data_IF_705874718793
#
_entry.id   IF_705874718793
#
_cell.length_a   1.000
_cell.length_b   1.000
_cell.length_c   1.000
_cell.angle_alpha   90.00
_cell.angle_beta   90.00
_cell.angle_gamma   90.00
#
_symmetry.space_group_name_H-M   'P 1'
#
loop_
_entity.id
_entity.type
_entity.pdbx_description
1 polymer ?
#
# COMPACT_ATOMS: atom_id res chain seq x y z
N UNK A 1 7.85 -17.02 -6.93
CA UNK A 1 8.17 -16.14 -7.69
C UNK A 1 8.77 -17.24 -9.10
N UNK A 2 7.98 -17.35 -9.91
CA UNK A 2 9.07 -18.13 -11.40
C UNK A 2 9.94 -17.34 -11.86
N UNK A 3 11.06 -18.22 -12.81
CA UNK A 3 11.39 -17.48 -13.61
C UNK A 3 11.57 -16.80 -14.75
N UNK A 4 10.95 -16.85 -15.21
CA UNK A 4 10.00 -15.50 -15.90
C UNK A 4 9.91 -14.38 -15.22
N UNK A 5 8.94 -14.46 -14.10
CA UNK A 5 9.09 -12.68 -13.70
C UNK A 5 9.92 -12.10 -13.26
N UNK A 6 11.01 -12.80 -12.87
CA UNK A 6 12.41 -12.04 -11.88
C UNK A 6 12.80 -12.16 -13.45
N UNK A 7 12.82 -12.90 -14.63
CA UNK A 7 13.80 -12.10 -15.79
C UNK A 7 13.01 -10.60 -16.70
N UNK A 8 11.21 -10.77 -15.99
CA UNK A 8 10.64 -9.74 -16.55
C UNK A 8 11.17 -8.44 -15.43
N UNK A 9 11.20 -8.34 -13.97
CA UNK A 9 11.26 -7.50 -13.21
C UNK A 9 12.63 -7.07 -13.87
N UNK A 10 13.64 -7.88 -13.84
CA UNK A 10 14.99 -7.24 -13.90
C UNK A 10 15.50 -6.50 -15.31
N UNK A 11 14.77 -6.69 -16.43
CA UNK A 11 14.88 -6.25 -17.65
C UNK A 11 14.01 -5.19 -17.67
N UNK A 12 12.78 -4.98 -16.95
CA UNK A 12 12.23 -3.50 -16.39
C UNK A 12 12.68 -2.82 -16.11
N UNK A 13 13.82 -3.54 -14.57
CA UNK A 13 14.62 -2.24 -13.95
C UNK A 13 15.54 -1.65 -14.43
N UNK A 14 16.29 -2.47 -15.32
CA UNK A 14 17.29 -1.91 -16.32
C UNK A 14 16.86 -0.88 -17.21
N UNK A 15 15.54 -0.72 -17.77
CA UNK A 15 15.42 -0.45 -18.53
C UNK A 15 14.90 1.20 -17.79
N UNK A 16 14.18 0.98 -16.83
CA UNK A 16 13.70 1.88 -15.86
C UNK A 16 15.14 2.64 -15.87
N UNK A 17 16.38 2.34 -15.16
CA UNK A 17 17.06 2.76 -15.19
C UNK A 17 17.91 3.95 -16.07
N UNK A 18 17.72 2.97 -17.33
CA UNK A 18 18.06 3.68 -18.48
C UNK A 18 17.54 4.77 -18.78
N UNK A 19 16.09 4.92 -18.86
CA UNK A 19 15.65 5.79 -19.13
C UNK A 19 15.86 6.80 -18.56
N UNK A 20 16.29 6.75 -16.87
CA UNK A 20 15.72 7.97 -16.17
C UNK A 20 17.11 8.56 -16.43
N UNK A 21 18.53 7.86 -16.57
CA UNK A 21 19.84 8.49 -17.02
C UNK A 21 19.17 9.36 -18.60
N UNK A 22 18.78 8.51 -19.70
CA UNK A 22 18.87 9.36 -20.66
C UNK A 22 18.28 10.82 -20.27
N UNK A 23 17.27 10.43 -19.73
CA UNK A 23 16.09 12.02 -19.12
C UNK A 23 17.11 12.91 -18.64
N UNK A 24 18.07 12.74 -17.77
CA UNK A 24 18.86 13.87 -17.00
C UNK A 24 19.94 14.27 -18.04
N UNK A 25 20.45 13.01 -18.99
CA UNK A 25 21.49 13.60 -20.05
C UNK A 25 20.68 14.08 -21.02
N UNK A 26 19.54 14.28 -21.30
CA UNK A 26 18.88 15.33 -22.71
C UNK A 26 18.29 16.11 -22.09
N UNK A 27 18.65 16.71 -21.07
CA UNK A 27 18.58 17.93 -20.13
C UNK A 27 19.08 19.53 -21.18
N UNK A 28 18.97 20.68 -21.10
CA UNK A 28 19.11 21.44 -21.85
C UNK A 28 20.76 22.23 -21.75
N UNK A 29 21.88 20.77 -20.68
CA UNK A 29 23.36 21.04 -20.79
C UNK A 29 23.96 19.53 -20.80
N UNK A 30 23.40 18.98 -21.81
CA UNK A 30 23.24 17.65 -22.68
C UNK A 30 24.85 17.83 -23.08
N UNK A 31 26.09 17.04 -22.60
CA UNK A 31 27.27 16.82 -23.85
C UNK A 31 27.06 16.15 -24.71
N UNK A 32 25.86 15.30 -25.00
CA UNK A 32 25.53 13.77 -26.16
C UNK A 32 25.52 14.15 -27.07
N UNK A 33 26.00 13.86 -28.27
CA UNK A 33 25.90 14.28 -29.92
C UNK A 33 24.57 13.45 -30.01
N UNK A 34 23.40 13.95 -31.37
CA UNK A 34 22.61 13.42 -31.29
C UNK A 34 22.90 11.65 -32.00
N UNK A 35 23.86 11.59 -32.40
CA UNK A 35 24.02 10.01 -32.64
C UNK A 35 24.46 9.10 -31.30
N UNK A 36 25.33 9.84 -30.54
CA UNK A 36 24.94 9.28 -29.13
C UNK A 36 23.49 8.71 -28.20
N UNK A 37 22.59 10.04 -28.64
CA UNK A 37 21.34 9.86 -28.46
C UNK A 37 20.64 9.15 -29.26
N UNK A 38 20.82 8.77 -30.15
CA UNK A 38 19.98 8.26 -31.01
C UNK A 38 20.16 6.06 -31.36
N UNK A 39 21.88 6.43 -30.36
CA UNK A 39 22.21 5.34 -30.34
C UNK A 39 21.66 4.58 -28.88
N UNK A 40 21.75 5.54 -28.01
CA UNK A 40 20.83 4.77 -26.36
C UNK A 40 19.52 4.66 -26.78
N UNK A 41 19.07 5.40 -27.38
CA UNK A 41 16.78 5.26 -28.02
C UNK A 41 17.10 4.39 -28.74
N UNK A 42 17.76 3.93 -29.51
CA UNK A 42 18.29 2.57 -30.26
C UNK A 42 17.99 1.06 -29.14
N UNK A 43 18.94 1.16 -27.96
CA UNK A 43 19.61 0.14 -27.29
C UNK A 43 18.31 -0.36 -25.96
N UNK A 44 18.02 0.80 -26.17
CA UNK A 44 16.49 0.89 -24.81
C UNK A 44 15.52 0.53 -26.05
N UNK A 45 14.96 0.77 -26.91
CA UNK A 45 14.21 0.31 -27.54
C UNK A 45 14.20 -1.39 -27.94
N UNK A 46 15.35 -1.58 -28.46
CA UNK A 46 16.10 -3.26 -28.56
C UNK A 46 15.47 -3.70 -27.13
N UNK A 47 15.44 -3.53 -25.97
CA UNK A 47 15.30 -3.76 -24.85
C UNK A 47 13.83 -4.21 -24.77
N UNK A 48 13.29 -3.26 -24.90
CA UNK A 48 11.52 -3.11 -24.64
C UNK A 48 11.28 -4.40 -26.12
N UNK A 49 11.53 -4.01 -26.97
CA UNK A 49 11.26 -5.00 -27.87
C UNK A 49 11.18 -6.06 -27.39
N UNK A 50 12.47 -6.82 -26.74
CA UNK A 50 12.23 -7.99 -26.08
C UNK A 50 11.55 -7.99 -24.53
N UNK A 51 11.42 -6.98 -24.01
CA UNK A 51 9.89 -6.81 -23.04
C UNK A 51 8.79 -7.18 -23.64
N UNK A 52 8.46 -6.86 -25.01
CA UNK A 52 7.12 -7.15 -25.63
C UNK A 52 7.03 -8.57 -25.85
N UNK A 53 8.19 -9.54 -25.86
CA UNK A 53 8.33 -10.86 -26.06
C UNK A 53 8.01 -11.70 -24.49
N UNK A 54 8.08 -10.81 -23.69
CA UNK A 54 7.95 -11.58 -22.03
C UNK A 54 6.64 -11.25 -21.76
N UNK A 55 6.38 -9.79 -21.85
CA UNK A 55 4.83 -9.70 -21.25
C UNK A 55 4.63 -7.85 -22.47
N UNK A 56 3.63 -7.96 -22.75
CA UNK A 56 2.76 -6.72 -23.45
C UNK A 56 2.67 -5.57 -22.47
N UNK A 57 1.74 -5.99 -21.56
CA UNK A 57 1.67 -4.65 -20.47
C UNK A 57 3.16 -4.23 -19.95
N UNK A 58 3.63 -5.07 -19.59
CA UNK A 58 5.17 -4.14 -18.89
C UNK A 58 5.88 -3.61 -20.27
N UNK A 59 5.67 -3.94 -21.47
CA UNK A 59 6.91 -2.98 -22.99
C UNK A 59 6.20 -1.88 -22.97
N UNK A 60 4.63 -1.66 -22.71
CA UNK A 60 4.08 -0.64 -23.14
C UNK A 60 4.15 0.32 -21.67
N UNK A 61 4.36 0.01 -20.50
CA UNK A 61 4.58 0.81 -19.48
C UNK A 61 6.58 1.05 -19.75
N UNK A 62 7.38 0.24 -20.05
CA UNK A 62 8.84 0.45 -20.10
C UNK A 62 9.11 1.84 -21.38
N UNK A 63 7.95 1.69 -22.41
CA UNK A 63 7.15 2.70 -23.62
C UNK A 63 7.60 3.80 -22.54
N UNK A 64 6.22 3.96 -21.93
CA UNK A 64 5.97 5.13 -21.17
C UNK A 64 7.23 5.76 -20.53
N UNK A 65 7.98 5.73 -20.21
CA UNK A 65 9.53 6.00 -19.17
C UNK A 65 9.83 6.49 -20.17
N UNK A 66 10.12 5.32 -21.74
CA UNK A 66 10.93 6.26 -22.56
C UNK A 66 10.37 7.36 -23.17
N UNK A 67 9.59 7.17 -23.34
CA UNK A 67 8.48 8.84 -23.70
C UNK A 67 9.08 9.85 -23.01
N UNK A 68 9.03 9.14 -21.88
CA UNK A 68 9.37 10.50 -20.78
C UNK A 68 10.92 11.27 -21.32
N UNK A 69 11.58 9.78 -21.20
CA UNK A 69 12.65 10.75 -21.11
C UNK A 69 13.08 11.48 -22.66
N UNK A 70 12.28 10.91 -23.45
CA UNK A 70 12.69 11.82 -25.09
C UNK A 70 11.82 13.22 -24.96
N UNK A 71 10.37 13.32 -23.60
CA UNK A 71 10.30 14.17 -23.74
C UNK A 71 8.80 14.25 -24.31
N UNK A 72 8.10 13.24 -24.89
CA UNK A 72 6.87 12.88 -25.78
C UNK A 72 5.57 12.75 -25.45
N UNK A 73 5.05 13.84 -25.11
CA UNK A 73 4.05 13.81 -24.24
C UNK A 73 3.00 12.77 -25.09
N UNK A 74 3.08 12.85 -26.03
CA UNK A 74 1.88 12.29 -27.38
C UNK A 74 2.25 10.41 -27.19
N UNK A 75 3.43 10.44 -27.33
CA UNK A 75 3.35 8.75 -27.78
C UNK A 75 3.84 8.25 -25.92
N UNK A 76 3.90 8.87 -24.93
CA UNK A 76 3.69 8.48 -23.53
C UNK A 76 1.98 8.47 -23.37
N UNK A 77 1.25 9.44 -23.55
CA UNK A 77 -0.15 8.91 -23.82
C UNK A 77 -0.36 7.79 -24.43
N UNK A 78 -0.02 7.49 -25.72
CA UNK A 78 -0.53 6.45 -26.59
C UNK A 78 -0.03 5.17 -25.67
N UNK A 79 1.63 5.05 -25.43
CA UNK A 79 2.35 3.71 -24.62
C UNK A 79 0.93 3.58 -22.83
N UNK A 80 0.48 4.55 -22.55
CA UNK A 80 0.00 4.39 -21.49
C UNK A 80 -1.71 3.59 -21.31
N UNK A 81 -2.83 4.65 -22.60
CA UNK A 81 -3.98 3.83 -23.23
C UNK A 81 -3.70 1.78 -23.75
N UNK A 82 -2.43 1.84 -24.29
CA UNK A 82 -1.97 0.43 -24.74
C UNK A 82 -1.79 -0.23 -23.70
N UNK A 83 -1.25 0.20 -22.44
CA UNK A 83 -0.56 -0.82 -21.54
C UNK A 83 -1.95 -0.98 -20.68
N UNK A 84 -3.16 -0.08 -20.53
CA UNK A 84 -4.44 -0.27 -20.25
C UNK A 84 -4.98 -1.58 -20.77
N UNK A 85 -4.80 -1.96 -21.98
CA UNK A 85 -5.46 -3.50 -22.61
C UNK A 85 -4.40 -4.80 -21.92
N UNK A 86 -3.81 -4.38 -21.00
CA UNK A 86 -3.02 -5.61 -20.45
C UNK A 86 -3.03 -5.35 -18.34
N UNK A 87 -2.46 -4.38 -18.07
CA UNK A 87 -2.88 -3.64 -17.08
C UNK A 87 -3.64 -2.93 -16.29
N UNK A 88 -4.67 -2.47 -16.12
CA UNK A 88 -5.76 -1.88 -15.49
C UNK A 88 -5.57 -1.87 -14.31
N UNK A 89 -4.65 -1.04 -13.23
CA UNK A 89 -4.64 -0.98 -12.09
C UNK A 89 -4.26 0.93 -11.76
N UNK A 90 -4.57 0.67 -10.30
CA UNK A 90 -3.80 2.37 -9.63
C UNK A 90 -2.60 2.67 -9.90
N UNK A 91 -1.74 1.72 -10.03
CA UNK A 91 0.26 1.77 -10.01
C UNK A 91 -0.04 2.41 -11.48
N UNK A 92 -0.64 2.11 -12.88
CA UNK A 92 -0.75 2.41 -13.99
C UNK A 92 -0.91 4.00 -13.94
N UNK A 93 -2.08 4.50 -13.73
CA UNK A 93 -2.54 5.84 -13.51
C UNK A 93 -1.85 6.66 -12.38
N UNK A 94 -1.25 6.23 -11.51
CA UNK A 94 -0.43 7.03 -10.75
C UNK A 94 1.09 7.38 -11.51
N UNK A 95 1.45 6.37 -12.42
CA UNK A 95 2.66 6.13 -12.89
C UNK A 95 3.22 7.12 -13.99
N UNK A 96 1.73 6.85 -14.93
CA UNK A 96 0.72 8.20 -15.74
C UNK A 96 1.06 9.80 -15.55
N UNK A 97 0.43 9.95 -14.40
CA UNK A 97 0.34 10.97 -13.84
C UNK A 97 1.91 12.08 -13.39
N UNK A 98 2.38 11.29 -13.02
CA UNK A 98 4.05 11.11 -12.59
C UNK A 98 4.67 11.37 -13.66
N UNK A 99 4.74 10.71 -14.88
CA UNK A 99 5.33 11.09 -15.78
C UNK A 99 4.70 12.29 -16.76
N UNK A 100 2.95 12.50 -16.68
CA UNK A 100 2.55 13.78 -17.12
C UNK A 100 3.51 14.87 -16.56
N UNK A 101 3.59 15.27 -15.03
CA UNK A 101 4.11 15.92 -14.17
C UNK A 101 5.28 16.55 -15.11
N UNK A 102 6.17 15.49 -14.72
CA UNK A 102 7.49 15.39 -15.00
C UNK A 102 7.82 15.68 -16.51
N UNK A 103 7.23 15.62 -17.40
CA UNK A 103 7.05 16.31 -18.81
C UNK A 103 6.57 17.83 -18.81
N UNK A 104 6.42 18.35 -17.35
CA UNK A 104 5.45 20.27 -17.28
C UNK A 104 3.94 19.88 -17.38
N UNK A 105 3.08 18.87 -17.33
CA UNK A 105 1.78 18.84 -17.57
C UNK A 105 1.06 18.58 -16.20
N UNK A 106 1.47 19.25 -15.09
CA UNK A 106 0.74 18.85 -13.86
C UNK A 106 -0.84 18.97 -13.76
N UNK A 107 -1.28 20.17 -14.42
CA UNK A 107 -2.98 19.77 -15.03
C UNK A 107 -3.99 18.70 -15.09
N UNK A 108 -2.81 18.35 -16.08
CA UNK A 108 -3.76 16.80 -16.99
C UNK A 108 -3.53 15.50 -16.29
N UNK A 109 -2.02 15.88 -15.27
CA UNK A 109 -1.58 14.40 -14.33
C UNK A 109 -2.64 14.48 -13.51
N UNK A 110 -3.08 15.89 -12.82
CA UNK A 110 -4.40 15.79 -12.03
C UNK A 110 -5.72 15.68 -12.46
N UNK A 111 -6.17 15.66 -13.39
CA UNK A 111 -7.23 15.74 -14.13
C UNK A 111 -7.52 14.10 -13.95
N UNK A 112 -6.19 13.40 -14.80
CA UNK A 112 -5.89 11.76 -14.45
C UNK A 112 -6.25 11.08 -13.51
N UNK A 113 -5.85 11.54 -12.53
CA UNK A 113 -6.37 11.27 -11.01
C UNK A 113 -7.16 11.17 -10.15
N UNK A 114 -7.81 12.08 -11.03
CA UNK A 114 -9.21 12.63 -10.54
C UNK A 114 -10.54 11.91 -11.15
N UNK A 115 -9.96 11.36 -12.39
CA UNK A 115 -10.90 10.78 -13.16
C UNK A 115 -11.31 9.05 -12.75
N UNK A 116 -9.64 9.30 -12.56
CA UNK A 116 -9.62 7.38 -12.28
C UNK A 116 -10.61 6.92 -10.43
N UNK A 117 -10.31 8.59 -9.57
CA UNK A 117 -10.82 8.56 -8.50
C UNK A 117 -12.75 8.82 -8.43
N UNK A 118 -13.20 9.32 -9.33
CA UNK A 118 -14.66 9.41 -10.10
C UNK A 118 -15.38 8.04 -10.13
N UNK A 119 -14.49 6.97 -11.06
CA UNK A 119 -15.29 5.53 -10.92
C UNK A 119 -14.34 4.65 -10.19
N UNK A 120 -13.67 5.03 -9.35
CA UNK A 120 -12.48 3.31 -8.87
C UNK A 120 -12.34 3.90 -7.14
N UNK A 121 -12.50 3.27 -6.64
CA UNK A 121 -11.92 3.43 -4.95
C UNK A 121 -10.88 3.70 -5.00
N UNK A 122 -10.89 4.81 -3.98
CA UNK A 122 -9.29 5.26 -3.68
C UNK A 122 -8.33 4.44 -3.03
N UNK A 123 -6.84 4.29 -3.80
CA UNK A 123 -6.17 3.44 -3.36
C UNK A 123 -5.05 4.54 -2.80
N UNK A 124 -3.86 4.01 -1.76
CA UNK A 124 -3.40 4.98 -1.12
C UNK A 124 -1.72 5.25 -2.14
N UNK A 125 -1.87 4.92 -3.12
CA UNK A 125 -0.83 5.34 -4.28
C UNK A 125 -1.46 6.37 -4.93
N UNK A 126 -2.87 6.15 -5.19
CA UNK A 126 -3.29 7.32 -6.05
C UNK A 126 -3.20 8.70 -5.21
N UNK A 127 -3.90 8.67 -4.09
CA UNK A 127 -3.95 9.82 -2.98
C UNK A 127 -2.28 10.53 -2.81
N UNK A 128 -1.74 9.68 -2.58
CA UNK A 128 -0.31 10.74 -2.24
C UNK A 128 0.04 11.04 -3.68
N UNK A 129 -0.04 10.32 -4.93
CA UNK A 129 0.33 10.77 -6.17
C UNK A 129 -0.59 12.33 -6.17
N UNK A 130 -1.94 12.43 -6.02
CA UNK A 130 -2.68 13.31 -6.51
C UNK A 130 -2.54 14.48 -5.67
N UNK A 131 -1.86 14.19 -4.00
CA UNK A 131 -1.77 15.56 -3.23
C UNK A 131 -0.46 16.11 -3.12
N UNK A 132 0.72 15.01 -3.95
CA UNK A 132 1.60 15.70 -4.38
C UNK A 132 1.80 16.24 -5.42
N UNK A 133 0.99 16.41 -6.04
CA UNK A 133 0.26 17.36 -7.20
C UNK A 133 -0.46 18.58 -6.85
N UNK A 134 -1.15 18.54 -5.90
CA UNK A 134 -1.79 19.34 -5.39
C UNK A 134 -0.96 20.37 -4.87
N UNK A 135 -0.08 20.14 -3.82
CA UNK A 135 0.87 21.00 -3.28
C UNK A 135 1.98 21.30 -4.32
N UNK A 136 2.15 20.88 -4.99
CA UNK A 136 3.42 21.10 -5.99
C UNK A 136 2.42 22.37 -7.06
N UNK A 137 1.15 22.21 -7.12
CA UNK A 137 0.39 23.19 -8.00
C UNK A 137 0.24 24.06 -6.93
N UNK A 138 0.54 24.29 -5.65
CA UNK A 138 0.09 25.30 -4.38
C UNK A 138 -1.31 24.92 -3.91
N UNK A 139 -2.15 24.43 -4.35
CA UNK A 139 -3.59 24.19 -4.19
C UNK A 139 -3.97 22.96 -2.82
N UNK A 140 -3.46 23.81 -1.96
CA UNK A 140 -3.93 23.14 -0.87
C UNK A 140 -4.77 22.98 0.33
N UNK A 141 -5.87 24.00 -0.53
CA UNK A 141 -7.35 23.91 -0.06
C UNK A 141 -8.48 22.11 -0.51
N UNK A 142 -8.13 22.23 -1.82
CA UNK A 142 -7.49 20.69 -2.71
C UNK A 142 -7.63 19.45 -2.15
N UNK A 143 -6.23 19.48 -1.73
CA UNK A 143 -5.42 18.34 -0.65
C UNK A 143 -6.09 18.03 0.45
N UNK A 144 -6.40 19.34 1.42
CA UNK A 144 -6.81 19.10 2.34
C UNK A 144 -8.04 18.29 2.19
N UNK A 145 -9.04 18.93 1.39
CA UNK A 145 -10.71 17.91 1.15
C UNK A 145 -10.18 16.92 1.19
N UNK A 146 -8.99 16.59 -0.09
CA UNK A 146 -9.00 14.95 -0.84
C UNK A 146 -8.70 14.11 0.76
N UNK A 147 -7.43 14.84 1.41
CA UNK A 147 -6.97 13.76 2.84
C UNK A 147 -8.42 13.78 3.74
N UNK A 148 -8.90 14.78 3.98
CA UNK A 148 -10.03 14.62 5.05
C UNK A 148 -11.25 13.42 4.04
N UNK A 149 -11.37 13.06 2.48
CA UNK A 149 -12.41 12.32 2.57
C UNK A 149 -11.74 10.58 2.50
N UNK A 150 -10.67 10.74 1.96
CA UNK A 150 -9.67 9.63 2.33
C UNK A 150 -9.69 9.10 3.58
N UNK A 151 -9.47 10.05 4.66
CA UNK A 151 -9.07 9.45 5.85
C UNK A 151 -10.51 9.25 6.68
N UNK A 152 -11.76 9.93 6.16
CA UNK A 152 -12.79 9.26 6.67
C UNK A 152 -13.47 7.79 5.83
N UNK A 153 -12.77 7.72 4.86
CA UNK A 153 -13.27 6.35 4.02
C UNK A 153 -12.32 5.33 4.49
N UNK A 154 -11.15 5.79 5.16
CA UNK A 154 -10.27 4.60 5.42
C UNK A 154 -9.53 5.18 7.02
N UNK A 155 -10.74 4.78 7.74
CA UNK A 155 -10.43 5.47 9.15
C UNK A 155 -8.84 3.97 9.49
N UNK A 156 -8.72 4.89 9.72
CA UNK A 156 -7.05 3.90 10.29
C UNK A 156 -8.11 2.92 11.24
N UNK A 157 -7.74 1.06 11.59
CA UNK A 157 -8.35 0.33 13.01
C UNK A 157 -7.57 0.86 14.19
N UNK A 158 -6.45 1.89 14.35
CA UNK A 158 -6.05 2.05 15.59
C UNK A 158 -7.78 3.30 16.21
N UNK A 159 -7.90 3.85 15.03
CA UNK A 159 -9.11 4.99 15.61
C UNK A 159 -10.12 4.78 15.88
N UNK A 160 -10.62 3.77 14.97
CA UNK A 160 -11.84 2.85 14.68
C UNK A 160 -11.67 2.19 16.15
N UNK A 161 -10.63 1.47 16.55
CA UNK A 161 -10.70 0.83 17.98
C UNK A 161 -10.60 1.85 19.11
N UNK A 162 -10.49 3.08 19.51
CA UNK A 162 -10.63 4.06 20.24
C UNK A 162 -12.34 4.75 20.43
N UNK A 163 -12.55 4.73 19.01
CA UNK A 163 -14.08 5.07 19.37
C UNK A 163 -14.87 4.16 19.18
N UNK A 164 -14.46 2.53 19.27
CA UNK A 164 -15.18 1.33 19.95
C UNK A 164 -14.99 1.70 21.39
N UNK A 165 -14.22 1.43 21.68
CA UNK A 165 -13.49 1.32 23.27
C UNK A 165 -14.58 2.92 23.92
N UNK A 166 -14.83 3.92 23.43
CA UNK A 166 -15.61 4.81 24.02
C UNK A 166 -16.68 4.80 24.16
N UNK A 167 -17.11 4.18 22.88
CA UNK A 167 -18.52 3.55 22.26
C UNK A 167 -19.50 3.33 23.68
N UNK A 168 -18.44 2.21 23.73
CA UNK A 168 -18.66 0.77 24.83
C UNK A 168 -18.85 1.22 26.48
N UNK A 169 -18.31 2.31 26.48
CA UNK A 169 -17.79 2.97 28.01
C UNK A 169 -16.92 1.85 28.48
N UNK A 170 -15.59 1.68 27.31
CA UNK A 170 -14.26 0.61 28.05
C UNK A 170 -13.38 1.36 28.54
N UNK A 171 -13.10 2.44 29.43
CA UNK A 171 -11.76 3.07 29.61
C UNK A 171 -10.50 2.66 29.34
N UNK A 172 -9.34 3.25 29.40
CA UNK A 172 -7.69 3.15 29.70
C UNK A 172 -7.40 2.15 30.43
N UNK A 173 -8.19 2.61 31.12
CA UNK A 173 -7.49 2.07 32.36
C UNK A 173 -8.00 -0.26 32.70
N UNK A 174 -9.06 0.25 32.20
CA UNK A 174 -9.34 -1.47 32.18
C UNK A 174 -9.02 -2.06 31.12
N UNK A 175 -8.73 -1.18 30.21
CA UNK A 175 -7.93 -2.19 29.17
C UNK A 175 -6.56 -2.62 29.61
N UNK A 176 -5.72 -1.29 30.25
CA UNK A 176 -4.59 -1.73 30.56
C UNK A 176 -4.64 -2.99 31.60
N UNK A 177 -5.54 -3.28 32.98
CA UNK A 177 -5.84 -4.28 33.23
C UNK A 177 -6.14 -5.74 32.80
N UNK A 178 -6.56 -5.41 31.67
CA UNK A 178 -7.04 -6.62 30.84
C UNK A 178 -5.67 -7.09 29.93
N UNK A 179 -4.86 -6.32 30.16
CA UNK A 179 -3.24 -6.76 29.35
C UNK A 179 -2.37 -6.99 29.88
N UNK A 180 -2.34 -6.52 31.25
CA UNK A 180 -1.87 -6.83 32.65
C UNK A 180 -1.79 -8.45 32.51
N UNK A 181 -3.55 -8.72 32.97
CA UNK A 181 -3.74 -10.12 33.00
C UNK A 181 -3.29 -11.13 32.13
N UNK A 182 -2.97 -10.55 31.01
CA UNK A 182 -2.74 -11.29 29.94
C UNK A 182 -1.54 -11.76 29.48
N UNK A 183 -0.68 -10.54 29.97
CA UNK A 183 0.82 -10.59 29.77
C UNK A 183 1.37 -11.35 31.10
N UNK A 184 0.86 -11.38 32.22
CA UNK A 184 1.69 -11.88 33.30
C UNK A 184 0.92 -13.34 33.27
N UNK A 185 -0.20 -13.73 32.78
CA UNK A 185 -0.54 -15.36 32.38
C UNK A 185 0.93 -15.63 31.23
N UNK A 186 1.06 -15.06 30.21
CA UNK A 186 2.00 -15.25 29.02
C UNK A 186 3.44 -15.68 30.15
N UNK A 187 3.61 -14.68 30.89
CA UNK A 187 5.43 -15.05 31.42
C UNK A 187 4.99 -16.03 32.22
N UNK A 188 3.84 -16.33 33.34
CA UNK A 188 3.63 -17.39 33.91
C UNK A 188 4.10 -19.27 32.94
N UNK A 189 3.45 -18.78 31.97
CA UNK A 189 3.78 -19.94 30.69
C UNK A 189 5.01 -19.88 30.21
N UNK A 190 5.83 -19.32 30.39
CA UNK A 190 7.25 -18.82 30.04
C UNK A 190 7.41 -19.00 28.30
N UNK A 191 5.80 -17.92 27.95
CA UNK A 191 6.15 -16.90 26.69
C UNK A 191 6.55 -15.61 26.95
N UNK A 192 7.20 -15.50 26.21
CA UNK A 192 8.67 -14.51 25.92
C UNK A 192 8.12 -13.20 24.96
N UNK A 193 8.34 -14.27 23.54
CA UNK A 193 7.96 -12.99 22.13
C UNK A 193 6.71 -13.65 21.56
N UNK A 194 5.85 -12.52 21.59
CA UNK A 194 4.59 -12.62 20.84
C UNK A 194 4.33 -10.95 20.01
N UNK A 195 3.51 -11.09 19.03
CA UNK A 195 2.91 -9.72 18.39
C UNK A 195 1.69 -10.05 19.08
N UNK A 196 1.18 -8.75 19.21
CA UNK A 196 -0.03 -8.58 19.02
C UNK A 196 -1.22 -7.56 18.37
N UNK A 197 -2.55 -8.07 17.50
CA UNK A 197 -3.03 -7.37 16.81
C UNK A 197 -4.50 -7.16 16.72
N UNK A 198 -4.88 -5.85 16.85
CA UNK A 198 -6.12 -5.23 17.39
C UNK A 198 -6.90 -5.30 16.45
N UNK A 199 -8.22 -5.93 15.65
CA UNK A 199 -9.21 -5.55 15.02
C UNK A 199 -10.59 -5.73 15.05
N UNK A 200 -11.48 -4.83 14.83
CA UNK A 200 -12.74 -4.61 14.80
C UNK A 200 -13.43 -5.92 14.03
N UNK A 201 -14.08 -7.17 14.48
CA UNK A 201 -14.76 -7.79 13.43
C UNK A 201 -16.32 -8.03 13.72
N UNK A 202 -17.05 -7.69 12.79
CA UNK A 202 -18.55 -7.57 12.71
C UNK A 202 -19.07 -9.49 13.24
N UNK A 203 -19.69 -9.97 13.74
CA UNK A 203 -20.01 -11.09 14.38
C UNK A 203 -21.55 -11.48 13.88
N UNK A 204 -22.25 -12.44 13.98
CA UNK A 204 -22.94 -13.15 13.17
C UNK A 204 -24.31 -12.37 13.49
N UNK A 205 -24.18 -11.71 14.98
CA UNK A 205 -25.52 -10.94 14.81
C UNK A 205 -25.53 -9.66 15.04
N UNK A 206 -24.36 -8.95 13.55
CA UNK A 206 -24.52 -7.48 13.73
C UNK A 206 -23.85 -6.91 14.76
N UNK A 207 -23.04 -7.40 15.77
CA UNK A 207 -22.56 -6.89 16.82
C UNK A 207 -21.26 -7.11 16.17
N UNK A 208 -20.51 -5.56 17.15
CA UNK A 208 -18.99 -5.31 16.44
C UNK A 208 -18.15 -5.75 17.72
N UNK A 209 -17.49 -6.52 17.95
CA UNK A 209 -16.56 -7.32 18.40
C UNK A 209 -14.85 -6.98 18.13
N UNK A 210 -14.45 -6.29 19.51
CA UNK A 210 -12.54 -6.53 19.21
C UNK A 210 -12.04 -7.78 19.52
N UNK A 211 -11.20 -8.02 18.14
CA UNK A 211 -10.66 -9.66 18.46
C UNK A 211 -9.14 -8.87 18.75
N UNK A 212 -8.48 -9.86 20.06
CA UNK A 212 -7.33 -9.33 20.38
C UNK A 212 -6.56 -10.69 19.97
N UNK A 213 -5.38 -10.62 18.55
CA UNK A 213 -4.68 -11.85 18.52
C UNK A 213 -3.54 -11.59 19.28
N UNK A 214 -2.92 -12.62 19.74
CA UNK A 214 -1.54 -13.06 20.14
C UNK A 214 -0.88 -13.69 19.28
N UNK A 215 -0.21 -13.04 18.32
CA UNK A 215 0.83 -14.37 17.66
C UNK A 215 2.30 -14.77 18.09
N UNK A 216 2.42 -15.58 18.77
CA UNK A 216 3.13 -16.29 19.97
C UNK A 216 4.59 -16.44 18.53
N UNK A 217 6.20 -15.82 18.79
CA UNK A 217 7.13 -15.96 18.28
C UNK A 217 7.76 -17.43 18.69
N UNK A 218 7.34 -18.01 20.38
CA UNK A 218 8.30 -18.87 20.92
C UNK A 218 7.87 -20.05 19.91
N UNK A 219 9.07 -21.01 20.04
CA UNK A 219 8.28 -22.34 19.24
C UNK A 219 7.78 -23.48 20.20
N UNK A 220 6.15 -23.24 20.37
CA UNK A 220 5.29 -24.06 20.90
C UNK A 220 4.51 -24.73 19.92
N UNK A 221 4.57 -26.30 20.59
CA UNK A 221 3.48 -27.34 19.64
C UNK A 221 2.09 -26.57 19.24
N UNK A 222 1.40 -27.09 18.43
CA UNK A 222 -0.19 -26.74 18.29
C UNK A 222 -1.10 -27.27 19.59
N UNK A 223 -0.22 -28.28 20.38
CA UNK A 223 -0.98 -28.90 21.61
C UNK A 223 -0.45 -28.08 22.67
N UNK A 224 0.75 -27.48 22.41
CA UNK A 224 0.66 -26.54 23.84
C UNK A 224 -0.20 -24.94 23.00
N UNK A 225 -0.39 -24.50 21.94
CA UNK A 225 -0.91 -23.08 21.76
C UNK A 225 -2.45 -23.58 22.58
N UNK A 226 -3.22 -24.68 22.00
CA UNK A 226 -4.26 -25.18 22.43
C UNK A 226 -4.76 -25.05 23.63
N UNK A 227 -3.35 -25.72 24.89
CA UNK A 227 -3.37 -25.92 25.92
C UNK A 227 -3.40 -24.38 26.29
N UNK A 228 -2.35 -23.58 26.03
CA UNK A 228 -2.94 -21.92 26.45
C UNK A 228 -3.90 -21.26 26.04
N UNK A 229 -4.74 -21.68 24.99
CA UNK A 229 -5.91 -20.94 24.92
C UNK A 229 -6.70 -21.37 25.59
N UNK A 230 -7.09 -22.37 26.28
CA UNK A 230 -7.49 -23.12 27.00
C UNK A 230 -7.30 -22.83 28.24
N UNK A 231 -6.13 -22.33 28.96
CA UNK A 231 -5.92 -21.83 30.20
C UNK A 231 -6.35 -20.53 30.05
N UNK A 232 -5.80 -19.66 28.97
CA UNK A 232 -6.19 -18.13 29.02
C UNK A 232 -7.47 -17.97 28.90
N UNK A 233 -8.59 -18.81 28.68
CA UNK A 233 -10.31 -18.63 28.44
C UNK A 233 -10.57 -18.60 30.12
N UNK A 234 -9.94 -19.80 30.40
CA UNK A 234 -10.53 -19.93 32.06
C UNK A 234 -10.04 -18.76 32.88
N UNK A 235 -8.71 -18.46 32.56
CA UNK A 235 -8.27 -17.22 33.64
C UNK A 235 -8.95 -15.67 33.46
N UNK A 236 -9.30 -15.49 32.05
CA UNK A 236 -10.42 -14.74 31.72
C UNK A 236 -11.96 -14.76 32.19
N UNK A 237 -12.23 -16.16 32.36
CA UNK A 237 -13.62 -16.28 32.82
C UNK A 237 -13.98 -16.24 34.53
N UNK A 238 -12.53 -16.79 35.09
CA UNK A 238 -12.27 -16.32 36.53
C UNK A 238 -11.97 -15.03 37.43
N UNK A 239 -11.60 -14.10 36.22
CA UNK A 239 -11.11 -13.02 36.52
C UNK A 239 -12.33 -11.72 36.95
N UNK A 240 -11.74 -10.95 37.85
CA UNK A 240 -12.38 -9.80 38.48
C UNK A 240 -12.79 -8.95 37.35
N UNK A 241 -12.50 -8.78 36.07
CA UNK A 241 -12.65 -8.08 35.01
C UNK A 241 -14.07 -7.81 34.99
N UNK A 242 -14.26 -6.56 34.19
CA UNK A 242 -15.75 -5.97 33.89
C UNK A 242 -16.63 -6.78 32.93
N UNK A 243 -17.42 -7.34 33.15
CA UNK A 243 -18.60 -8.21 32.70
C UNK A 243 -18.26 -7.81 31.22
N UNK A 244 -18.38 -6.55 30.43
CA UNK A 244 -18.15 -5.94 29.09
C UNK A 244 -16.78 -6.18 28.61
N UNK A 245 -15.87 -6.93 29.06
CA UNK A 245 -14.56 -7.56 28.36
C UNK A 245 -14.96 -9.01 27.89
N UNK A 246 -15.88 -9.71 28.98
CA UNK A 246 -16.36 -10.80 28.08
C UNK A 246 -17.27 -10.85 27.21
N UNK A 247 -18.22 -9.91 26.69
CA UNK A 247 -19.34 -9.05 25.93
C UNK A 247 -18.33 -8.34 24.44
N UNK A 248 -17.26 -8.33 24.60
CA UNK A 248 -16.61 -7.01 23.52
C UNK A 248 -14.96 -7.45 22.81
N UNK A 249 -14.52 -8.65 23.76
CA UNK A 249 -13.51 -8.99 23.96
C UNK A 249 -13.09 -10.25 23.45
N UNK A 250 -12.53 -10.67 22.42
CA UNK A 250 -11.85 -12.27 22.05
C UNK A 250 -10.94 -12.24 21.61
N UNK A 251 -10.18 -13.41 22.47
CA UNK A 251 -8.66 -13.36 22.60
C UNK A 251 -8.66 -14.48 22.12
N UNK A 252 -7.56 -14.67 20.79
CA UNK A 252 -7.30 -15.89 20.35
C UNK A 252 -5.52 -16.19 20.14
N UNK A 253 -4.58 -16.99 20.42
CA UNK A 253 -3.81 -17.24 20.27
C UNK A 253 -2.89 -18.25 19.04
N UNK A 254 -2.50 -17.80 18.27
CA UNK A 254 -1.87 -18.10 17.01
C UNK A 254 -0.66 -18.91 17.37
#
# INVERSE_FOLDING_TARGET
MTQSELSINDLMNDVMTQCVQFYYQMGPFSVLTEFEKASIERDIRVKISHLSELSKGYSHVAMMYLQVALGNQKELSKAFFETLNYLDNATIYSNYASHLNSLGFPKMAVQVLEDYLASTPASMSVIVTLSNLYQGMGAFAKDTKLMETYLKSNVPQENLLQEYLVKNDITPEETEEYFTLVSNYFLAQRIEHYKISRRIEKGHDDKDWITTEFQIEDDLSPDQIHSTNLGLSTLLADSNLPRKFAEHFITRIY
#
